data_IF_314535077573
#
_entry.id   IF_314535077573
#
_cell.length_a   1.000
_cell.length_b   1.000
_cell.length_c   1.000
_cell.angle_alpha   90.00
_cell.angle_beta   90.00
_cell.angle_gamma   90.00
#
_symmetry.space_group_name_H-M   'P 1'
#
loop_
_entity.id
_entity.type
_entity.pdbx_description
1 polymer ?
#
# COMPACT_ATOMS: atom_id res chain seq x y z
N UNK A 1 -37.88 23.90 -27.63
CA UNK A 1 -36.93 23.67 -28.29
C UNK A 1 -36.46 22.34 -28.15
N UNK A 2 -36.74 21.70 -29.26
CA UNK A 2 -36.97 19.96 -29.05
C UNK A 2 -35.10 19.55 -29.64
N UNK A 3 -34.27 18.70 -28.72
CA UNK A 3 -33.19 18.85 -28.94
C UNK A 3 -32.97 16.91 -29.25
N UNK A 4 -33.05 16.96 -30.92
CA UNK A 4 -33.23 15.80 -31.70
C UNK A 4 -31.53 15.59 -31.25
N UNK A 5 -31.61 14.06 -30.37
CA UNK A 5 -29.96 13.98 -30.05
C UNK A 5 -30.18 12.83 -31.08
N UNK A 6 -29.33 12.42 -32.05
CA UNK A 6 -28.79 11.39 -32.41
C UNK A 6 -28.92 10.02 -31.97
N UNK A 7 -29.25 8.70 -32.34
CA UNK A 7 -29.30 7.69 -31.42
C UNK A 7 -27.79 7.50 -31.43
N UNK A 8 -27.09 7.33 -32.79
CA UNK A 8 -25.42 7.03 -32.78
C UNK A 8 -24.98 7.53 -31.86
N UNK A 9 -25.08 8.86 -31.68
CA UNK A 9 -24.50 9.58 -30.96
C UNK A 9 -24.42 9.10 -29.17
N UNK A 10 -25.72 9.11 -29.29
CA UNK A 10 -25.93 8.47 -27.90
C UNK A 10 -25.66 6.88 -27.01
N UNK A 11 -25.42 5.93 -28.08
CA UNK A 11 -24.97 4.80 -28.06
C UNK A 11 -23.26 4.86 -28.14
N UNK A 12 -22.85 5.94 -28.91
CA UNK A 12 -20.98 6.34 -28.93
C UNK A 12 -20.66 6.92 -27.49
N UNK A 13 -22.00 7.71 -26.96
CA UNK A 13 -21.20 8.10 -25.47
C UNK A 13 -21.58 6.75 -24.46
N UNK A 14 -22.67 6.11 -24.55
CA UNK A 14 -22.86 5.28 -23.62
C UNK A 14 -21.54 3.83 -23.70
N UNK A 15 -21.06 3.42 -24.60
CA UNK A 15 -19.88 2.73 -25.21
C UNK A 15 -18.63 4.04 -24.00
N UNK A 16 -18.66 5.09 -24.32
CA UNK A 16 -17.16 5.35 -24.12
C UNK A 16 -17.69 5.45 -22.40
N UNK A 17 -18.76 5.78 -22.02
CA UNK A 17 -19.03 5.28 -20.63
C UNK A 17 -18.79 3.79 -19.68
N UNK A 18 -19.27 3.18 -20.55
CA UNK A 18 -19.00 1.68 -20.33
C UNK A 18 -17.50 1.45 -20.14
N UNK A 19 -16.58 1.64 -21.02
CA UNK A 19 -15.01 2.02 -21.27
C UNK A 19 -14.64 2.73 -20.02
N UNK A 20 -14.70 3.71 -19.56
CA UNK A 20 -14.22 4.54 -18.17
C UNK A 20 -14.99 4.02 -16.68
N UNK A 21 -16.16 2.92 -17.00
CA UNK A 21 -16.57 2.58 -15.88
C UNK A 21 -15.64 1.00 -15.85
N UNK A 22 -15.21 0.25 -16.81
CA UNK A 22 -14.39 -0.44 -16.75
C UNK A 22 -12.90 -0.43 -16.57
N UNK A 23 -12.63 0.83 -16.75
CA UNK A 23 -10.94 1.39 -16.65
C UNK A 23 -11.14 1.96 -14.88
N UNK A 24 -12.31 1.81 -14.73
CA UNK A 24 -12.46 2.51 -12.63
C UNK A 24 -12.84 1.16 -12.08
N UNK A 25 -13.25 0.35 -12.74
CA UNK A 25 -13.19 -1.36 -11.74
C UNK A 25 -11.80 -2.00 -11.51
N UNK A 26 -11.40 -1.63 -12.50
CA UNK A 26 -10.02 -2.27 -13.00
C UNK A 26 -9.32 -1.65 -12.05
N UNK A 27 -8.90 -0.36 -11.79
CA UNK A 27 -8.35 0.41 -10.98
C UNK A 27 -8.47 0.20 -9.48
N UNK A 28 -9.66 -0.46 -9.33
CA UNK A 28 -10.65 -0.63 -7.95
C UNK A 28 -9.82 -1.77 -7.71
N UNK A 29 -9.94 -2.98 -8.78
CA UNK A 29 -9.44 -4.37 -8.63
C UNK A 29 -8.21 -4.27 -8.33
N UNK A 30 -7.22 -3.13 -9.07
CA UNK A 30 -5.78 -3.53 -9.29
C UNK A 30 -5.42 -2.53 -7.53
N UNK A 31 -6.04 -2.04 -6.79
CA UNK A 31 -6.04 -1.51 -5.86
C UNK A 31 -5.62 0.15 -6.01
N UNK A 32 -6.35 0.96 -5.69
CA UNK A 32 -5.64 2.03 -5.69
C UNK A 32 -5.10 2.38 -4.36
N UNK A 33 -3.66 1.87 -4.48
CA UNK A 33 -2.73 1.97 -3.18
C UNK A 33 -2.66 3.61 -3.11
N UNK A 34 -3.17 4.23 -2.48
CA UNK A 34 -3.02 5.68 -1.71
C UNK A 34 -1.95 5.78 -1.28
N UNK A 35 -0.94 5.56 -1.23
CA UNK A 35 0.70 5.83 -0.72
C UNK A 35 0.71 6.99 0.06
N UNK A 36 0.73 6.87 1.39
CA UNK A 36 0.81 8.20 2.63
C UNK A 36 1.96 8.15 2.66
N UNK A 37 2.94 9.03 2.98
CA UNK A 37 3.85 9.51 3.46
C UNK A 37 3.80 10.17 4.94
N UNK A 38 3.06 9.36 6.03
CA UNK A 38 2.94 10.35 7.20
C UNK A 38 4.64 10.83 7.99
N UNK A 39 4.66 11.81 7.95
CA UNK A 39 5.31 12.14 8.99
C UNK A 39 5.81 11.95 10.48
N UNK A 40 6.83 11.23 11.07
CA UNK A 40 6.72 10.78 12.65
C UNK A 40 6.78 9.77 13.05
N UNK A 41 6.23 8.70 11.94
CA UNK A 41 6.13 7.29 12.57
C UNK A 41 7.76 6.66 12.55
N UNK A 42 8.62 6.37 13.59
CA UNK A 42 10.04 5.78 13.54
C UNK A 42 9.99 4.60 13.59
N UNK A 43 10.45 3.96 12.47
CA UNK A 43 10.39 2.67 11.93
C UNK A 43 11.29 1.64 12.43
N UNK A 44 12.42 2.13 12.95
CA UNK A 44 13.48 1.76 13.73
C UNK A 44 13.87 1.90 14.92
N UNK A 45 12.55 1.81 16.06
CA UNK A 45 12.39 1.01 16.74
C UNK A 45 11.84 -0.24 16.87
N UNK A 46 11.34 -1.14 15.10
CA UNK A 46 11.13 -2.12 15.22
C UNK A 46 12.38 -2.88 15.10
N UNK A 47 12.34 -4.24 15.55
CA UNK A 47 13.13 -4.94 15.17
C UNK A 47 13.20 -6.15 14.00
N UNK A 48 13.94 -5.04 12.96
CA UNK A 48 14.06 -5.60 12.09
C UNK A 48 14.70 -6.67 11.49
N UNK A 49 14.63 -7.52 10.68
CA UNK A 49 15.33 -9.10 10.00
C UNK A 49 15.32 -8.97 8.79
N UNK A 50 16.30 -9.50 8.34
CA UNK A 50 16.81 -9.92 7.08
C UNK A 50 16.48 -10.91 6.46
N UNK A 51 16.27 -11.19 5.31
CA UNK A 51 16.21 -12.69 4.47
C UNK A 51 16.18 -13.88 5.50
N UNK A 52 17.67 -13.76 6.38
CA UNK A 52 18.15 -14.80 7.28
C UNK A 52 17.95 -14.84 8.66
N UNK A 53 17.05 -13.74 9.13
CA UNK A 53 16.76 -13.99 10.21
C UNK A 53 17.37 -12.95 11.41
N UNK A 54 18.34 -12.69 10.73
CA UNK A 54 19.54 -11.46 11.51
C UNK A 54 19.36 -10.08 11.46
N UNK A 55 19.43 -9.48 12.54
CA UNK A 55 19.08 -8.11 12.23
C UNK A 55 19.76 -7.37 10.44
N UNK A 56 18.81 -6.69 10.28
CA UNK A 56 18.77 -5.91 9.30
C UNK A 56 19.42 -4.58 9.08
N UNK A 57 20.29 -4.79 7.79
CA UNK A 57 21.11 -3.14 7.74
C UNK A 57 20.46 -2.10 7.35
N UNK A 58 20.47 -1.20 7.73
CA UNK A 58 20.04 0.52 6.91
C UNK A 58 20.26 0.31 5.76
N UNK A 59 21.00 -0.36 4.90
CA UNK A 59 21.08 -0.40 3.62
C UNK A 59 20.30 -1.77 2.75
N UNK A 60 19.65 -2.78 3.56
CA UNK A 60 19.02 -4.12 3.34
C UNK A 60 17.75 -3.34 1.99
N UNK A 61 17.89 -3.83 0.71
CA UNK A 61 16.73 -3.98 -0.44
C UNK A 61 15.92 -4.28 0.55
N UNK A 62 15.41 -5.60 1.29
CA UNK A 62 14.52 -5.90 1.98
C UNK A 62 14.74 -6.55 3.49
N UNK A 63 13.72 -5.91 4.32
CA UNK A 63 13.64 -6.71 5.59
C UNK A 63 12.04 -6.76 6.12
N UNK A 64 11.84 -7.73 7.33
CA UNK A 64 10.65 -7.70 8.07
C UNK A 64 10.73 -7.27 9.71
N UNK A 65 9.88 -7.21 9.92
CA UNK A 65 9.56 -6.99 11.38
C UNK A 65 8.06 -7.89 12.16
N UNK A 66 8.33 -8.45 13.30
CA UNK A 66 7.00 -8.84 13.96
C UNK A 66 5.79 -7.22 14.11
N UNK A 67 4.80 -7.55 14.21
CA UNK A 67 4.06 -6.47 14.39
C UNK A 67 3.69 -6.46 15.35
N UNK A 68 3.73 -8.02 16.12
CA UNK A 68 2.47 -8.48 17.34
C UNK A 68 4.25 -9.07 18.30
N UNK A 69 3.53 -9.17 19.36
CA UNK A 69 4.46 -9.91 20.75
C UNK A 69 4.21 -11.39 20.49
N UNK A 70 5.09 -12.49 21.63
CA UNK A 70 4.45 -13.79 21.13
C UNK A 70 2.84 -13.76 21.78
N UNK A 71 2.21 -13.06 22.56
CA UNK A 71 0.90 -12.64 22.68
C UNK A 71 -0.23 -12.77 22.17
N UNK A 72 0.68 -12.20 21.24
CA UNK A 72 -0.35 -11.60 19.28
C UNK A 72 -0.93 -10.11 19.72
N UNK A 73 -0.59 -9.53 20.95
CA UNK A 73 -0.74 -8.64 21.42
C UNK A 73 -0.02 -7.14 20.17
N UNK A 74 -0.44 -6.52 19.95
CA UNK A 74 0.35 -5.61 18.63
C UNK A 74 0.97 -4.38 19.21
N UNK A 75 2.28 -4.52 19.06
CA UNK A 75 3.78 -3.67 19.51
C UNK A 75 3.09 -2.42 19.82
N UNK A 76 3.40 -1.31 20.61
CA UNK A 76 3.34 -0.27 20.67
C UNK A 76 4.01 0.70 19.25
N UNK A 77 5.23 -0.03 19.25
CA UNK A 77 6.01 0.57 18.14
C UNK A 77 5.51 0.20 16.77
N UNK A 78 4.74 -0.42 16.56
CA UNK A 78 3.99 -0.89 15.07
C UNK A 78 2.87 -0.01 14.99
N UNK A 79 2.08 0.24 16.35
CA UNK A 79 0.43 0.18 16.41
C UNK A 79 0.27 1.31 14.89
N UNK A 80 0.88 2.62 14.88
CA UNK A 80 0.60 3.64 14.00
C UNK A 80 1.29 3.29 12.66
N UNK A 81 2.04 2.48 12.28
CA UNK A 81 2.67 2.01 11.17
C UNK A 81 1.66 0.99 10.60
N UNK A 82 0.78 0.18 11.18
CA UNK A 82 -0.37 -1.19 11.01
C UNK A 82 -1.37 -0.38 10.57
N UNK A 83 -1.80 0.77 11.72
CA UNK A 83 -3.11 1.62 11.08
C UNK A 83 -2.87 2.33 9.70
N UNK A 84 -2.23 3.11 9.48
CA UNK A 84 -1.88 3.48 7.98
C UNK A 84 -1.39 2.35 7.31
N UNK A 85 -0.79 1.48 7.21
CA UNK A 85 -0.65 0.40 6.17
C UNK A 85 -2.65 -0.14 5.86
N UNK A 86 -2.92 -0.49 6.93
CA UNK A 86 -4.83 -0.80 6.74
C UNK A 86 -5.27 0.16 5.83
N UNK A 87 -5.13 1.44 6.18
CA UNK A 87 -6.10 2.49 6.22
C UNK A 87 -5.26 2.70 4.16
N UNK A 88 -4.38 2.40 4.07
CA UNK A 88 -3.73 3.18 2.72
C UNK A 88 -2.84 1.68 1.55
N UNK A 89 -3.37 0.80 2.36
CA UNK A 89 -2.52 -0.80 1.81
C UNK A 89 -0.91 -0.52 1.79
N UNK A 90 -0.16 0.43 1.74
CA UNK A 90 1.29 0.26 1.66
C UNK A 90 1.40 2.21 2.18
N UNK A 91 2.87 1.83 2.57
CA UNK A 91 3.27 3.35 3.18
C UNK A 91 4.28 3.43 2.61
N UNK A 92 5.27 4.96 2.57
CA UNK A 92 6.52 5.06 2.22
C UNK A 92 7.31 6.47 3.21
N UNK A 93 7.90 5.16 3.68
CA UNK A 93 8.91 6.43 4.88
C UNK A 93 10.83 6.23 5.11
N UNK A 94 11.24 7.23 4.60
CA UNK A 94 12.70 7.19 5.13
C UNK A 94 13.21 6.27 3.56
N UNK A 95 12.42 6.64 2.27
CA UNK A 95 12.67 5.88 1.26
C UNK A 95 12.60 4.58 0.99
N UNK A 96 11.65 4.03 2.38
CA UNK A 96 11.46 2.14 1.75
C UNK A 96 9.76 2.12 1.68
N UNK A 97 9.18 1.46 0.73
CA UNK A 97 7.54 1.69 0.95
C UNK A 97 7.60 0.14 2.27
N UNK A 98 6.66 0.52 2.79
CA UNK A 98 5.88 -0.63 3.80
C UNK A 98 5.01 -1.40 3.76
N UNK A 99 4.92 -2.43 3.91
CA UNK A 99 3.83 -3.38 3.90
C UNK A 99 3.12 -4.16 4.68
N UNK A 100 2.19 -5.14 4.83
CA UNK A 100 1.75 -6.09 5.64
C UNK A 100 2.08 -7.21 4.85
N UNK A 101 2.47 -8.28 5.42
CA UNK A 101 2.66 -9.64 5.25
C UNK A 101 2.60 -10.67 6.05
N UNK A 102 3.10 -11.84 5.58
CA UNK A 102 2.57 -13.08 6.06
C UNK A 102 1.21 -13.54 5.99
N UNK A 103 1.36 -14.94 5.84
CA UNK A 103 -0.30 -15.45 5.78
C UNK A 103 -1.13 -14.54 6.87
N UNK A 104 -1.07 -14.26 7.59
CA UNK A 104 -1.96 -13.36 9.00
C UNK A 104 -1.99 -12.13 9.10
N UNK A 105 -1.39 -11.28 8.16
CA UNK A 105 -0.65 -10.02 7.73
C UNK A 105 -0.24 -9.37 9.48
N UNK A 106 0.53 -10.50 10.10
CA UNK A 106 1.27 -10.27 11.59
C UNK A 106 3.07 -9.40 10.81
N UNK A 107 3.45 -9.66 10.20
CA UNK A 107 4.58 -8.86 9.43
C UNK A 107 4.58 -7.68 8.88
N UNK A 108 5.55 -6.89 9.33
CA UNK A 108 5.70 -6.20 8.50
C UNK A 108 6.98 -5.75 7.64
N UNK A 109 6.65 -5.61 6.55
CA UNK A 109 8.07 -5.50 5.42
C UNK A 109 8.34 -4.29 5.21
N UNK A 110 9.72 -3.83 5.08
CA UNK A 110 10.33 -2.84 4.08
C UNK A 110 11.15 -3.13 2.85
N UNK A 111 10.43 -2.59 2.08
CA UNK A 111 11.47 -2.69 1.07
C UNK A 111 12.01 -1.51 0.41
N UNK A 112 13.59 -1.58 0.03
CA UNK A 112 14.18 -0.08 -0.27
C UNK A 112 13.52 0.55 -1.78
N UNK A 113 12.97 1.21 -1.74
CA UNK A 113 12.66 1.71 -3.23
C UNK A 113 13.91 2.22 -3.71
N UNK A 114 14.13 1.65 -5.01
CA UNK A 114 15.23 2.26 -5.82
C UNK A 114 14.76 3.56 -6.44
N UNK A 115 16.27 4.37 -5.77
CA UNK A 115 15.70 5.33 -6.02
C UNK A 115 15.37 6.26 -7.34
N UNK A 116 14.04 7.20 -7.61
CA UNK A 116 14.13 8.21 -8.46
C UNK A 116 15.68 9.01 -8.11
N UNK A 117 15.95 8.57 -9.40
CA UNK A 117 17.38 9.39 -9.82
C UNK A 117 16.43 10.57 -10.25
#
# INVERSE_FOLDING_TARGET
RTVTVDAEWLITRLDAVDRAMADIRKAAAEGVHRTASPSGININLLDWKNKYNDPARDDDAWAWAFSRNYEGGLLPAAEQLVQEIERYGKVEIDGYELTLGGKDKTLLNRKKLKGRR
#
